data_IF_682970980373
#
_entry.id   IF_682970980373
#
_cell.length_a   1.000
_cell.length_b   1.000
_cell.length_c   1.000
_cell.angle_alpha   90.00
_cell.angle_beta   90.00
_cell.angle_gamma   90.00
#
_symmetry.space_group_name_H-M   'P 1'
#
loop_
_entity.id
_entity.type
_entity.pdbx_description
1 polymer ?
#
# COMPACT_ATOMS: atom_id res chain seq x y z
N UNK A 1 -4.39 18.29 33.57
CA UNK A 1 -5.45 17.80 32.84
C UNK A 1 -5.35 16.00 33.36
N UNK A 2 -5.90 15.30 33.82
CA UNK A 2 -6.10 13.88 33.60
C UNK A 2 -6.32 13.66 32.18
N UNK A 3 -4.71 12.44 32.11
CA UNK A 3 -4.71 11.74 30.84
C UNK A 3 -6.35 11.49 30.09
N UNK A 4 -7.16 11.90 28.97
CA UNK A 4 -8.13 11.20 28.73
C UNK A 4 -7.92 9.34 28.22
N UNK A 5 -8.89 8.87 28.68
CA UNK A 5 -8.84 7.74 28.10
C UNK A 5 -9.85 7.73 27.23
N UNK A 6 -9.48 7.36 26.10
CA UNK A 6 -10.60 6.69 24.77
C UNK A 6 -10.38 6.16 24.52
N UNK A 7 -11.32 4.67 24.37
CA UNK A 7 -11.37 3.80 23.41
C UNK A 7 -12.11 3.62 22.26
N UNK A 8 -12.00 3.65 21.01
CA UNK A 8 -12.75 3.16 20.14
C UNK A 8 -12.99 1.90 19.53
N UNK A 9 -14.42 1.39 19.20
CA UNK A 9 -14.92 0.29 18.43
C UNK A 9 -15.66 0.56 17.55
N UNK A 10 -14.73 0.43 16.30
CA UNK A 10 -15.04 0.49 14.80
C UNK A 10 -16.03 -0.90 14.25
N UNK A 11 -16.09 -1.05 13.38
CA UNK A 11 -17.06 -2.35 12.83
C UNK A 11 -17.36 -1.18 11.41
N UNK A 12 -17.65 -2.77 10.36
CA UNK A 12 -18.33 -2.69 9.04
C UNK A 12 -18.44 -3.45 8.47
N UNK A 13 -19.81 -3.75 8.33
CA UNK A 13 -20.21 -4.55 7.12
C UNK A 13 -20.74 -4.77 5.82
N UNK A 14 -19.89 -4.78 4.89
CA UNK A 14 -20.28 -4.54 3.57
C UNK A 14 -20.79 -5.66 2.65
N UNK A 15 -21.93 -5.36 1.99
CA UNK A 15 -22.59 -6.49 1.07
C UNK A 15 -22.47 -6.30 -0.44
N UNK A 16 -21.90 -6.67 -1.27
CA UNK A 16 -21.83 -6.60 -2.83
C UNK A 16 -23.46 -7.09 -2.92
N UNK A 17 -23.41 -6.12 -4.17
CA UNK A 17 -24.52 -5.83 -4.96
C UNK A 17 -24.42 -6.50 -6.29
N UNK A 18 -23.04 -6.69 -6.92
CA UNK A 18 -22.43 -6.72 -7.99
C UNK A 18 -22.03 -8.71 -8.24
N UNK A 19 -21.28 -8.50 -9.23
CA UNK A 19 -20.71 -10.03 -9.95
C UNK A 19 -19.33 -10.30 -9.34
N UNK A 20 -19.02 -10.79 -8.67
CA UNK A 20 -18.95 -11.64 -7.99
C UNK A 20 -20.13 -11.40 -6.49
N UNK A 21 -20.88 -11.71 -6.01
CA UNK A 21 -21.68 -11.42 -4.89
C UNK A 21 -20.64 -11.23 -3.99
N UNK A 22 -20.35 -10.01 -2.56
CA UNK A 22 -18.96 -9.88 -2.02
C UNK A 22 -19.77 -9.88 -0.62
N UNK A 23 -19.34 -10.26 0.63
CA UNK A 23 -19.61 -9.96 1.70
C UNK A 23 -18.45 -9.76 2.73
N UNK A 24 -18.25 -8.53 3.01
CA UNK A 24 -17.23 -8.40 3.81
C UNK A 24 -17.61 -7.86 5.35
N UNK A 25 -16.74 -7.99 6.54
CA UNK A 25 -16.86 -7.63 7.79
C UNK A 25 -15.88 -7.39 8.53
N UNK A 26 -15.44 -6.04 9.15
CA UNK A 26 -14.44 -5.97 10.02
C UNK A 26 -15.06 -5.53 11.25
N UNK A 27 -14.23 -5.74 12.47
CA UNK A 27 -14.34 -5.36 13.75
C UNK A 27 -12.89 -4.88 14.35
N UNK A 28 -12.82 -3.62 14.52
CA UNK A 28 -11.92 -3.19 15.18
C UNK A 28 -11.65 -2.35 16.59
N UNK A 29 -10.73 -2.81 17.51
CA UNK A 29 -10.96 -2.20 18.77
C UNK A 29 -9.77 -1.62 19.59
N UNK A 30 -9.66 -0.13 19.45
CA UNK A 30 -8.93 0.45 19.66
C UNK A 30 -8.51 1.13 20.93
N UNK A 31 -7.22 1.17 22.23
CA UNK A 31 -7.77 1.81 23.32
C UNK A 31 -5.88 2.95 23.16
N UNK A 32 -6.55 3.81 23.53
CA UNK A 32 -5.33 4.98 24.54
C UNK A 32 -5.78 5.49 25.22
N UNK A 33 -3.93 5.99 25.18
CA UNK A 33 -3.86 6.13 26.64
C UNK A 33 -2.93 5.07 27.76
N UNK A 34 -2.29 5.25 28.62
CA UNK A 34 -1.18 4.57 29.77
C UNK A 34 -2.11 4.65 30.96
N UNK A 35 -2.44 3.44 31.26
CA UNK A 35 -3.24 2.72 32.56
C UNK A 35 -2.32 2.24 33.75
N UNK A 36 -2.17 2.32 34.97
CA UNK A 36 -1.04 1.43 35.40
C UNK A 36 -0.72 -0.11 35.16
N UNK A 37 0.39 -0.68 34.38
CA UNK A 37 0.22 -1.59 34.17
C UNK A 37 -0.03 -1.75 32.58
N UNK A 38 -0.49 -1.63 31.77
CA UNK A 38 -1.50 -1.65 30.47
C UNK A 38 -0.67 -0.73 29.42
N UNK A 39 -0.15 -1.03 27.68
CA UNK A 39 0.00 -0.80 27.03
C UNK A 39 -1.18 -0.11 26.16
N UNK A 40 -1.04 0.97 25.28
CA UNK A 40 -2.17 0.99 24.29
C UNK A 40 -1.89 0.04 23.26
N UNK A 41 -3.11 -0.74 22.85
CA UNK A 41 -3.38 -1.58 21.60
C UNK A 41 -4.40 -0.97 21.05
N UNK A 42 -3.93 -2.27 19.64
CA UNK A 42 -5.59 -2.15 18.56
C UNK A 42 -5.50 -3.18 18.48
N UNK A 43 -6.47 -4.02 18.23
CA UNK A 43 -6.73 -5.63 17.57
C UNK A 43 -7.80 -5.49 16.47
N UNK A 44 -7.61 -5.97 15.31
CA UNK A 44 -8.45 -5.65 14.27
C UNK A 44 -8.91 -7.41 13.54
N UNK A 45 -10.19 -8.09 13.57
CA UNK A 45 -10.59 -8.87 12.49
C UNK A 45 -11.43 -8.62 11.64
N UNK A 46 -10.72 -8.93 10.37
CA UNK A 46 -11.44 -8.93 9.16
C UNK A 46 -11.62 -9.92 8.18
N UNK A 47 -12.87 -10.44 7.73
CA UNK A 47 -13.34 -11.51 6.66
C UNK A 47 -14.07 -10.85 5.18
N UNK A 48 -14.06 -11.71 5.02
CA UNK A 48 -13.90 -11.19 3.28
C UNK A 48 -14.55 -12.87 2.21
N UNK A 49 -15.58 -12.03 1.61
CA UNK A 49 -16.05 -13.80 0.78
C UNK A 49 -16.70 -13.15 -0.87
N UNK A 50 -16.12 -13.49 -1.32
CA UNK A 50 -16.53 -13.32 -2.89
C UNK A 50 -17.11 -14.36 -3.40
N UNK A 51 -18.25 -14.64 -3.82
CA UNK A 51 -18.34 -15.87 -4.44
C UNK A 51 -19.05 -15.84 -5.68
N UNK A 52 -18.74 -16.72 -6.66
CA UNK A 52 -19.71 -16.76 -8.04
C UNK A 52 -19.00 -16.53 -9.38
N UNK A 53 -17.39 -16.64 -9.63
CA UNK A 53 -16.66 -16.08 -10.77
C UNK A 53 -17.07 -16.79 -11.85
N UNK A 54 -18.35 -17.81 -12.01
CA UNK A 54 -18.69 -18.75 -13.05
C UNK A 54 -19.91 -18.36 -13.35
N UNK A 55 -20.43 -19.32 -14.67
CA UNK A 55 -21.29 -19.00 -15.15
C UNK A 55 -22.62 -20.05 -15.12
N UNK A 56 -22.11 -21.20 -13.95
CA UNK A 56 -22.70 -22.00 -13.42
C UNK A 56 -23.76 -21.34 -12.12
N UNK A 57 -24.42 -22.40 -12.04
CA UNK A 57 -25.45 -21.75 -10.52
C UNK A 57 -24.73 -21.72 -9.22
N UNK A 58 -25.36 -20.84 -8.29
CA UNK A 58 -24.61 -20.21 -7.53
C UNK A 58 -24.95 -21.46 -6.36
N UNK A 59 -23.97 -22.02 -5.46
CA UNK A 59 -23.18 -23.15 -4.92
C UNK A 59 -22.37 -24.01 -5.68
N UNK A 60 -21.94 -23.51 -6.82
CA UNK A 60 -21.06 -24.56 -7.94
C UNK A 60 -19.61 -23.36 -8.03
N UNK A 61 -19.87 -21.97 -8.24
CA UNK A 61 -19.09 -21.10 -8.25
C UNK A 61 -17.61 -20.83 -7.15
N UNK A 62 -16.93 -20.50 -8.11
CA UNK A 62 -15.32 -20.35 -7.99
C UNK A 62 -15.89 -19.33 -6.20
N UNK A 63 -14.65 -18.92 -5.48
CA UNK A 63 -14.77 -18.31 -4.45
C UNK A 63 -13.63 -17.85 -4.04
N UNK A 64 -13.71 -16.49 -3.80
CA UNK A 64 -12.33 -15.57 -2.81
C UNK A 64 -12.63 -15.56 -1.72
N UNK A 65 -12.00 -15.54 -0.47
CA UNK A 65 -11.78 -15.42 0.56
C UNK A 65 -10.59 -14.97 0.85
N UNK A 66 -10.53 -14.37 2.19
CA UNK A 66 -9.84 -13.68 3.04
C UNK A 66 -10.34 -13.47 4.23
N UNK A 67 -9.30 -13.83 5.69
CA UNK A 67 -9.40 -13.47 6.89
C UNK A 67 -8.22 -13.35 7.27
N UNK A 68 -8.22 -11.82 8.12
CA UNK A 68 -7.14 -11.09 8.70
C UNK A 68 -7.07 -11.06 9.76
N UNK A 69 -6.56 -11.20 11.19
CA UNK A 69 -6.21 -11.15 11.90
C UNK A 69 -5.24 -9.79 12.55
N UNK A 70 -5.20 -8.87 12.62
CA UNK A 70 -4.27 -8.23 13.30
C UNK A 70 -4.02 -7.35 14.97
N UNK A 71 -2.77 -7.45 15.40
CA UNK A 71 -2.41 -6.88 17.01
C UNK A 71 -1.44 -5.97 16.96
N UNK A 72 -2.02 -4.75 17.16
CA UNK A 72 -0.67 -3.66 17.66
C UNK A 72 -0.85 -3.26 18.79
N UNK A 73 0.42 -3.27 19.52
CA UNK A 73 0.85 -3.16 20.78
C UNK A 73 2.21 -2.22 21.23
N UNK A 74 1.75 -0.89 21.80
CA UNK A 74 3.04 -0.30 22.45
C UNK A 74 3.03 1.03 22.59
N UNK A 75 3.57 1.58 23.21
CA UNK A 75 3.65 3.28 24.13
C UNK A 75 4.86 3.79 22.48
N UNK A 76 3.85 4.39 21.84
CA UNK A 76 4.61 5.61 20.21
C UNK A 76 4.11 7.14 21.11
N UNK A 77 3.98 7.66 22.31
CA UNK A 77 3.79 8.38 22.67
C UNK A 77 4.95 9.43 23.51
N UNK A 78 5.45 8.96 24.16
CA UNK A 78 6.50 8.84 25.13
C UNK A 78 8.36 9.30 24.44
N UNK A 79 8.02 8.99 23.20
CA UNK A 79 9.18 9.39 22.67
C UNK A 79 10.29 8.34 23.03
N UNK A 80 10.28 7.45 23.70
CA UNK A 80 10.95 6.17 23.95
C UNK A 80 9.86 5.30 23.40
N UNK A 81 10.09 4.41 23.05
CA UNK A 81 8.83 3.24 22.43
C UNK A 81 9.42 1.49 22.10
N UNK A 82 8.56 0.92 22.96
CA UNK A 82 8.27 -0.65 22.30
C UNK A 82 6.95 -1.09 21.82
N UNK A 83 7.25 -1.39 20.38
CA UNK A 83 6.04 -1.68 19.69
C UNK A 83 6.05 -2.89 19.34
N UNK A 84 4.86 -3.60 19.15
CA UNK A 84 4.79 -5.22 18.48
C UNK A 84 3.55 -4.63 17.59
N UNK A 85 3.77 -5.15 16.30
CA UNK A 85 2.93 -5.63 15.55
C UNK A 85 2.64 -6.64 14.85
N UNK A 86 1.58 -7.51 14.56
CA UNK A 86 1.29 -9.32 14.53
C UNK A 86 0.28 -8.98 13.12
N UNK A 87 0.01 -9.30 12.21
CA UNK A 87 -0.69 -9.59 11.51
C UNK A 87 -0.86 -10.94 10.76
N UNK A 88 -2.11 -11.49 10.38
CA UNK A 88 -2.02 -13.27 10.45
C UNK A 88 -3.42 -12.99 9.39
N UNK A 89 -2.79 -13.85 7.84
CA UNK A 89 -3.69 -13.72 7.00
C UNK A 89 -3.97 -15.28 6.41
N UNK A 90 -5.16 -15.29 5.81
CA UNK A 90 -5.50 -16.58 4.88
C UNK A 90 -6.08 -15.74 3.63
N UNK A 91 -5.86 -16.06 2.41
CA UNK A 91 -6.65 -15.63 1.00
C UNK A 91 -6.45 -16.96 0.47
N UNK A 92 -7.41 -17.27 0.02
CA UNK A 92 -8.19 -18.21 -1.33
C UNK A 92 -7.92 -17.58 -2.37
N UNK A 93 -7.60 -17.74 -3.40
CA UNK A 93 -8.03 -17.37 -4.73
C UNK A 93 -8.47 -18.07 -5.63
N UNK A 94 -10.01 -18.19 -6.34
CA UNK A 94 -10.44 -19.21 -7.17
C UNK A 94 -9.84 -19.29 -8.19
N UNK A 95 -9.73 -20.32 -8.76
CA UNK A 95 -8.97 -21.19 -10.23
C UNK A 95 -10.16 -20.52 -11.39
N UNK A 96 -11.02 -20.60 -11.33
CA UNK A 96 -11.84 -19.40 -12.28
C UNK A 96 -12.11 -20.67 -13.51
N UNK A 97 -11.84 -22.29 -13.30
CA UNK A 97 -11.77 -22.97 -14.46
C UNK A 97 -10.66 -22.93 -15.19
N UNK A 98 -9.35 -22.09 -14.99
CA UNK A 98 -8.44 -21.89 -15.63
C UNK A 98 -7.87 -23.15 -15.62
N UNK A 99 -8.26 -24.19 -14.57
CA UNK A 99 -6.80 -25.60 -14.10
C UNK A 99 -7.94 -26.24 -13.68
N UNK A 100 -8.34 -27.34 -14.66
CA UNK A 100 -9.06 -28.90 -14.26
C UNK A 100 -8.73 -29.54 -13.24
N UNK A 101 -7.78 -29.71 -12.40
CA UNK A 101 -7.30 -30.59 -11.17
C UNK A 101 -7.56 -29.88 -9.79
N UNK A 102 -7.24 -28.03 -9.84
CA UNK A 102 -6.96 -27.08 -8.79
C UNK A 102 -7.87 -26.26 -9.03
N UNK A 103 -9.14 -26.04 -7.64
CA UNK A 103 -10.03 -24.90 -7.51
C UNK A 103 -10.03 -23.74 -6.89
N UNK A 104 -8.66 -24.19 -6.27
CA UNK A 104 -8.22 -22.60 -5.91
C UNK A 104 -6.64 -22.70 -5.43
N UNK A 105 -6.28 -21.53 -5.57
CA UNK A 105 -4.38 -21.24 -4.46
C UNK A 105 -4.76 -20.28 -3.52
N UNK A 106 -4.45 -20.98 -2.10
CA UNK A 106 -4.59 -20.46 -1.13
C UNK A 106 -3.21 -20.16 -0.24
N UNK A 107 -3.30 -18.97 0.17
CA UNK A 107 -1.99 -18.05 0.68
C UNK A 107 -2.50 -18.03 2.42
N UNK A 108 -1.21 -18.80 3.57
CA UNK A 108 -1.50 -18.21 4.21
C UNK A 108 -0.10 -17.40 4.69
N UNK A 109 -0.51 -16.27 5.69
CA UNK A 109 0.49 -15.76 6.03
C UNK A 109 0.86 -14.81 7.65
N UNK A 110 1.97 -15.13 7.88
CA UNK A 110 2.41 -14.19 9.42
C UNK A 110 3.44 -13.37 9.19
N UNK A 111 3.09 -11.83 9.60
CA UNK A 111 3.80 -10.69 9.51
C UNK A 111 4.09 -9.98 10.49
N UNK A 112 5.20 -10.02 11.16
CA UNK A 112 5.46 -9.61 12.60
C UNK A 112 6.49 -8.18 12.54
N UNK A 113 6.33 -7.62 13.48
CA UNK A 113 7.41 -6.05 13.62
C UNK A 113 7.17 -6.25 14.69
N UNK A 114 8.90 -5.74 15.69
CA UNK A 114 8.91 -5.70 17.06
C UNK A 114 9.97 -4.85 17.06
N UNK A 115 9.59 -3.36 17.67
CA UNK A 115 10.81 -2.41 18.49
C UNK A 115 10.99 -2.78 19.58
N UNK A 116 11.90 -3.38 20.28
CA UNK A 116 12.86 -3.44 21.92
C UNK A 116 12.91 -2.20 22.29
N UNK A 117 13.26 -0.97 21.37
CA UNK A 117 13.68 -0.03 22.16
C UNK A 117 13.92 1.21 20.65
N UNK A 118 13.03 2.26 21.22
CA UNK A 118 13.09 3.32 20.40
C UNK A 118 13.25 4.49 21.48
N UNK A 119 14.44 5.52 21.11
CA UNK A 119 14.47 6.54 21.80
C UNK A 119 15.03 7.87 21.09
N UNK A 120 13.98 9.05 21.15
CA UNK A 120 14.24 10.14 20.73
C UNK A 120 14.61 11.26 21.68
N UNK A 121 15.64 10.79 22.69
CA UNK A 121 16.18 11.98 23.39
C UNK A 121 17.47 11.29 24.77
N UNK A 122 18.78 11.18 23.84
CA UNK A 122 19.57 11.93 24.39
C UNK A 122 19.66 13.59 24.25
N UNK A 123 18.91 14.52 24.71
CA UNK A 123 19.65 16.24 24.88
C UNK A 123 21.13 16.16 25.40
N UNK A 124 22.23 16.19 24.41
CA UNK A 124 23.79 15.99 24.43
C UNK A 124 23.31 17.79 25.40
N UNK A 125 24.54 17.99 26.43
CA UNK A 125 24.25 19.73 26.68
C UNK A 125 24.44 20.58 25.21
N UNK A 126 23.57 21.19 25.14
CA UNK A 126 24.18 21.76 23.20
C UNK A 126 22.78 22.04 22.58
N UNK A 127 21.59 21.94 23.28
CA UNK A 127 20.22 22.11 22.28
C UNK A 127 20.48 21.34 20.44
N UNK A 128 20.82 19.87 20.77
CA UNK A 128 20.55 18.94 19.75
C UNK A 128 20.13 17.45 20.15
N UNK A 129 19.68 16.89 19.44
CA UNK A 129 18.73 15.44 19.66
C UNK A 129 19.63 14.24 19.43
N UNK A 130 19.54 13.03 20.07
CA UNK A 130 20.41 12.20 19.50
C UNK A 130 19.02 10.91 19.62
N UNK A 131 19.01 10.25 18.41
CA UNK A 131 18.44 9.03 18.96
C UNK A 131 18.71 7.79 18.00
N UNK A 132 18.13 6.52 18.84
CA UNK A 132 18.46 5.17 18.15
C UNK A 132 17.40 4.37 18.47
N UNK A 133 17.08 3.24 17.30
CA UNK A 133 16.24 2.54 16.98
C UNK A 133 17.10 0.93 16.86
N UNK A 134 16.44 0.13 17.38
CA UNK A 134 16.14 -1.37 16.93
C UNK A 134 14.98 -1.79 16.71
N UNK A 135 14.83 -2.20 15.18
CA UNK A 135 13.75 -3.01 14.54
C UNK A 135 13.69 -4.39 13.89
N UNK A 136 13.16 -5.10 14.55
CA UNK A 136 12.92 -6.47 14.03
C UNK A 136 11.79 -6.80 13.14
N UNK A 137 11.94 -6.82 11.98
CA UNK A 137 10.54 -7.82 11.15
C UNK A 137 11.08 -8.93 10.80
N UNK A 138 9.96 -9.65 10.46
CA UNK A 138 9.80 -10.82 9.33
C UNK A 138 8.18 -11.58 8.94
N UNK A 139 8.44 -12.06 8.22
CA UNK A 139 7.05 -12.37 7.21
C UNK A 139 7.31 -14.20 7.45
N UNK A 140 6.48 -15.04 7.29
CA UNK A 140 6.39 -16.19 6.90
C UNK A 140 5.06 -16.59 6.07
N UNK A 141 5.09 -17.26 5.08
CA UNK A 141 4.25 -17.39 4.05
C UNK A 141 4.40 -18.69 3.56
N UNK A 142 2.65 -19.21 3.10
CA UNK A 142 2.75 -20.47 2.69
C UNK A 142 1.51 -20.39 1.33
N UNK A 143 2.00 -21.35 0.40
CA UNK A 143 1.34 -21.05 -1.20
C UNK A 143 1.17 -22.68 -1.35
N UNK A 144 0.08 -22.63 -1.07
CA UNK A 144 -0.78 -24.11 -1.75
C UNK A 144 -1.86 -24.43 -2.68
N UNK A 145 -2.39 -25.03 -3.94
CA UNK A 145 -2.70 -25.62 -4.27
C UNK A 145 -4.19 -26.40 -4.15
N UNK A 146 -5.55 -25.83 -3.98
CA UNK A 146 -6.46 -26.97 -2.95
C UNK A 146 -6.87 -27.13 -4.81
N UNK A 147 -7.29 -29.13 -4.14
CA UNK A 147 -7.65 -29.95 -5.23
C UNK A 147 -8.12 -30.84 -4.19
N UNK A 148 -9.44 -31.84 -4.85
CA UNK A 148 -10.12 -32.50 -4.79
C UNK A 148 -9.38 -33.59 -4.10
N UNK A 149 -9.80 -34.32 -2.89
CA UNK A 149 -8.87 -35.62 -2.81
C UNK A 149 -9.20 -36.60 -3.96
N UNK A 150 -8.04 -36.32 -4.64
CA UNK A 150 -8.24 -37.63 -5.79
C UNK A 150 -7.01 -39.00 -5.78
N UNK A 151 -7.00 -39.98 -6.50
CA UNK A 151 -5.80 -41.33 -6.43
C UNK A 151 -4.81 -41.07 -6.62
N UNK A 152 -4.92 -39.90 -7.94
CA UNK A 152 -3.60 -39.42 -8.51
C UNK A 152 -3.06 -38.71 -8.44
N UNK A 153 -1.45 -38.61 -8.59
CA UNK A 153 -1.01 -37.37 -8.54
C UNK A 153 -1.21 -36.30 -10.17
N UNK A 154 -1.58 -35.12 -10.21
CA UNK A 154 -2.00 -34.70 -10.72
C UNK A 154 -0.97 -34.37 -12.08
N UNK A 155 -1.22 -34.07 -13.07
CA UNK A 155 -0.59 -33.60 -14.47
C UNK A 155 0.33 -32.20 -14.63
N UNK A 156 -0.26 -31.64 -14.21
CA UNK A 156 0.07 -29.71 -14.01
C UNK A 156 0.09 -29.46 -12.59
N UNK A 157 0.72 -29.90 -11.61
CA UNK A 157 0.63 -29.79 -10.43
C UNK A 157 1.15 -28.62 -9.90
N UNK A 158 0.01 -27.88 -8.77
CA UNK A 158 0.54 -26.78 -8.42
C UNK A 158 1.41 -27.04 -7.35
N UNK A 159 2.45 -26.50 -6.87
CA UNK A 159 3.37 -26.97 -5.83
C UNK A 159 3.35 -25.52 -4.79
N UNK A 160 3.37 -26.87 -3.83
CA UNK A 160 3.18 -26.16 -2.34
C UNK A 160 5.06 -25.37 -1.75
N UNK A 161 4.36 -24.01 -1.60
CA UNK A 161 5.93 -23.67 -1.08
C UNK A 161 5.55 -22.84 0.03
N UNK A 162 6.64 -22.51 0.64
CA UNK A 162 7.32 -21.60 1.94
C UNK A 162 8.20 -20.79 2.05
N UNK A 163 7.71 -19.61 2.71
CA UNK A 163 8.70 -18.47 2.38
C UNK A 163 9.07 -17.92 3.81
N UNK A 164 10.43 -17.86 4.15
CA UNK A 164 10.68 -17.16 5.08
C UNK A 164 11.24 -15.84 5.04
N UNK A 165 11.04 -14.95 5.45
CA UNK A 165 12.22 -13.25 5.60
C UNK A 165 12.11 -12.91 7.25
N UNK A 166 13.16 -12.17 7.33
CA UNK A 166 13.77 -11.66 8.89
C UNK A 166 14.44 -10.59 7.92
N UNK A 167 14.49 -9.38 9.05
CA UNK A 167 14.83 -8.09 8.73
C UNK A 167 15.69 -7.53 9.79
N UNK A 168 16.10 -7.69 10.66
CA UNK A 168 16.55 -6.44 12.08
C UNK A 168 17.56 -5.06 11.18
N UNK A 169 16.99 -4.23 11.69
CA UNK A 169 17.50 -3.27 11.39
C UNK A 169 17.96 -2.12 12.89
N UNK A 170 18.97 -1.37 12.72
CA UNK A 170 19.95 -0.79 13.64
C UNK A 170 19.50 0.43 13.00
N UNK A 171 19.12 1.12 13.60
CA UNK A 171 19.56 3.29 13.24
C UNK A 171 19.84 3.89 14.43
N UNK A 172 20.50 5.02 14.02
CA UNK A 172 21.06 6.22 15.03
C UNK A 172 21.05 7.13 13.83
N UNK A 173 20.14 8.51 14.57
CA UNK A 173 20.18 9.41 14.10
C UNK A 173 21.14 10.80 15.20
N UNK A 174 21.32 11.62 14.51
CA UNK A 174 21.54 13.36 15.47
C UNK A 174 20.66 14.54 14.64
N UNK A 175 20.28 15.13 15.43
CA UNK A 175 19.49 16.36 14.70
C UNK A 175 19.94 17.56 15.44
N UNK A 176 20.12 18.86 15.13
CA UNK A 176 20.95 20.35 15.50
C UNK A 176 20.26 21.41 14.36
N UNK A 177 20.10 22.46 14.78
CA UNK A 177 20.00 23.34 13.92
C UNK A 177 19.30 23.43 12.81
N UNK A 178 18.35 22.67 12.02
CA UNK A 178 18.09 22.31 11.23
C UNK A 178 18.44 21.35 10.29
N UNK A 179 19.85 20.52 10.66
CA UNK A 179 20.74 19.38 10.44
C UNK A 179 20.38 18.54 10.83
N UNK A 180 20.25 17.20 10.05
CA UNK A 180 19.89 16.31 10.60
C UNK A 180 21.28 15.09 9.92
N UNK A 181 21.26 14.04 10.19
CA UNK A 181 21.90 12.79 10.37
C UNK A 181 21.58 11.26 10.57
N UNK A 182 21.54 10.43 9.73
CA UNK A 182 21.08 9.61 10.03
C UNK A 182 22.18 8.07 9.62
N UNK A 183 22.27 7.02 10.43
CA UNK A 183 22.84 6.25 9.95
C UNK A 183 22.30 4.97 10.34
N UNK A 184 21.90 3.65 9.09
CA UNK A 184 21.12 2.56 9.31
C UNK A 184 21.87 1.53 9.01
N UNK A 185 22.04 0.74 9.54
CA UNK A 185 22.73 -0.85 9.30
C UNK A 185 20.77 -1.91 9.23
N UNK A 186 21.01 -2.83 8.10
CA UNK A 186 20.41 -3.71 8.22
C UNK A 186 20.61 -4.89 7.55
N UNK A 187 20.43 -6.15 7.99
CA UNK A 187 20.65 -7.49 7.58
C UNK A 187 19.01 -7.95 7.43
N UNK A 188 19.00 -8.58 6.09
CA UNK A 188 17.92 -9.38 5.48
C UNK A 188 18.23 -10.69 5.56
N UNK A 189 17.53 -11.43 5.34
CA UNK A 189 17.58 -13.15 5.23
C UNK A 189 16.79 -13.22 4.52
N UNK A 190 16.22 -13.95 3.14
CA UNK A 190 14.90 -14.82 2.79
C UNK A 190 14.98 -15.90 2.69
N UNK A 191 14.40 -16.84 2.84
CA UNK A 191 14.17 -18.18 2.18
C UNK A 191 13.22 -18.58 1.73
N UNK A 192 13.11 -19.39 0.83
CA UNK A 192 12.03 -20.27 0.40
C UNK A 192 12.23 -22.06 0.13
N UNK A 193 11.76 -22.73 -0.19
CA UNK A 193 11.35 -24.36 0.26
C UNK A 193 12.28 -24.87 -1.24
N UNK A 194 12.39 -23.72 -1.90
CA UNK A 194 12.92 -24.08 -4.08
C UNK A 194 14.09 -23.40 -3.54
N UNK A 195 14.29 -21.79 -3.47
CA UNK A 195 15.31 -21.06 -3.76
C UNK A 195 16.16 -20.88 -3.05
N UNK A 196 16.76 -21.99 -1.75
CA UNK A 196 17.62 -21.40 -0.60
C UNK A 196 17.60 -20.07 -0.48
N UNK A 197 18.70 -19.97 0.25
CA UNK A 197 18.49 -18.68 1.26
C UNK A 197 19.22 -17.75 0.57
N UNK A 198 18.68 -16.45 0.60
CA UNK A 198 19.56 -14.82 -0.29
C UNK A 198 19.63 -14.45 1.47
N UNK A 199 20.83 -13.72 1.53
CA UNK A 199 21.80 -13.09 2.42
C UNK A 199 21.62 -11.67 1.86
N UNK A 200 21.33 -10.54 2.31
CA UNK A 200 21.21 -8.82 1.80
C UNK A 200 21.92 -8.04 2.89
N UNK A 201 22.95 -7.71 2.71
CA UNK A 201 23.56 -6.86 4.40
C UNK A 201 24.07 -5.63 3.41
N UNK A 202 23.41 -4.36 4.75
CA UNK A 202 23.63 -3.01 3.81
C UNK A 202 23.45 -2.19 4.85
N UNK A 203 24.49 -0.92 4.48
CA UNK A 203 24.22 0.21 5.44
C UNK A 203 23.49 1.61 4.33
N UNK A 204 22.81 2.17 5.05
CA UNK A 204 22.29 3.94 4.70
C UNK A 204 22.90 4.77 5.66
N UNK A 205 23.60 5.92 4.69
CA UNK A 205 23.57 7.65 5.19
C UNK A 205 22.60 7.95 4.73
N UNK A 206 22.07 8.79 5.83
CA UNK A 206 21.22 9.75 4.88
C UNK A 206 21.83 10.98 5.95
N UNK A 207 21.51 12.44 4.72
CA UNK A 207 21.59 13.91 5.52
C UNK A 207 20.60 14.64 4.78
N UNK A 208 20.11 15.65 6.34
CA UNK A 208 19.00 16.16 5.88
C UNK A 208 19.05 18.34 6.63
N UNK A 209 19.13 19.01 5.63
CA UNK A 209 19.49 20.15 5.71
C UNK A 209 18.17 21.09 5.76
N UNK A 210 17.70 21.62 6.69
CA UNK A 210 16.74 22.61 6.68
C UNK A 210 16.86 24.34 6.55
N UNK A 211 17.04 25.03 5.88
CA UNK A 211 17.59 26.55 5.50
C UNK A 211 15.91 27.28 5.38
N UNK A 212 15.65 27.73 6.24
CA UNK A 212 13.80 28.35 5.95
C UNK A 212 13.11 27.57 5.44
N UNK A 213 12.87 27.91 3.80
CA UNK A 213 11.84 26.97 3.10
C UNK A 213 12.31 26.04 1.93
N UNK A 214 13.06 25.91 2.17
CA UNK A 214 14.06 25.28 1.28
C UNK A 214 14.88 23.70 2.54
N UNK A 215 14.37 22.71 2.41
CA UNK A 215 14.84 21.36 2.42
C UNK A 215 15.85 20.42 1.63
N UNK A 216 17.07 20.82 2.05
CA UNK A 216 18.02 19.47 0.83
C UNK A 216 18.31 18.25 1.80
N UNK A 217 18.22 16.95 0.94
CA UNK A 217 18.30 16.16 1.53
C UNK A 217 19.20 15.18 0.68
N UNK A 218 19.88 14.26 1.05
CA UNK A 218 20.85 13.15 0.66
C UNK A 218 20.86 11.87 1.06
N UNK A 219 20.88 11.04 0.55
CA UNK A 219 21.15 9.58 0.95
C UNK A 219 22.03 8.66 0.15
N UNK A 220 22.70 7.67 0.88
CA UNK A 220 24.07 6.59 0.04
C UNK A 220 23.43 5.98 1.07
N UNK A 221 22.99 4.42 0.08
CA UNK A 221 23.11 3.12 0.88
C UNK A 221 24.09 2.12 -0.17
N UNK A 222 24.66 1.39 0.72
CA UNK A 222 25.33 0.31 0.50
C UNK A 222 24.78 -0.88 0.45
N UNK A 223 24.33 -1.78 -0.34
CA UNK A 223 23.73 -3.36 -0.39
C UNK A 223 24.73 -4.22 -0.95
N UNK A 224 24.88 -5.44 -0.52
CA UNK A 224 25.71 -6.62 -0.63
C UNK A 224 24.78 -7.58 -0.76
N UNK A 225 23.86 -8.10 -2.08
CA UNK A 225 23.32 -9.36 -2.03
C UNK A 225 24.17 -10.34 -2.52
N UNK A 226 23.62 -11.71 -2.38
CA UNK A 226 24.33 -13.04 -1.97
C UNK A 226 24.01 -13.10 -3.55
N UNK A 227 22.92 -12.85 -3.95
CA UNK A 227 22.55 -13.03 -5.15
C UNK A 227 22.99 -12.39 -6.56
N UNK A 228 22.81 -11.42 -6.27
CA UNK A 228 23.26 -10.01 -7.54
C UNK A 228 24.39 -9.24 -7.31
N UNK A 229 25.35 -9.42 -6.30
CA UNK A 229 26.43 -8.79 -5.97
C UNK A 229 26.36 -7.35 -5.07
N UNK A 230 26.95 -6.58 -5.51
CA UNK A 230 27.28 -5.06 -4.87
C UNK A 230 26.43 -4.49 -5.34
N UNK A 231 25.30 -3.28 -5.04
CA UNK A 231 25.08 -2.14 -5.47
C UNK A 231 25.38 -1.11 -4.44
N UNK A 232 25.13 -0.12 -4.92
CA UNK A 232 25.63 1.33 -4.16
C UNK A 232 24.21 2.44 -4.46
N UNK A 233 22.84 2.29 -3.87
CA UNK A 233 21.98 3.23 -4.07
C UNK A 233 22.41 4.58 -4.04
N UNK A 234 21.78 5.70 -4.57
CA UNK A 234 21.49 6.73 -3.47
C UNK A 234 20.74 7.94 -4.19
N UNK A 235 20.25 8.49 -3.47
CA UNK A 235 18.98 9.69 -3.29
C UNK A 235 19.53 10.75 -3.22
N UNK A 236 19.44 12.28 -4.22
CA UNK A 236 19.49 13.67 -3.77
C UNK A 236 17.95 14.41 -4.04
N UNK A 237 17.58 14.92 -2.75
CA UNK A 237 16.46 15.72 -3.26
C UNK A 237 16.77 16.91 -2.96
N UNK A 238 15.71 17.67 -3.59
CA UNK A 238 15.81 19.43 -3.29
C UNK A 238 14.53 19.50 -3.16
N UNK A 239 13.29 20.10 -1.83
CA UNK A 239 12.22 20.84 -1.63
C UNK A 239 12.40 22.21 -1.10
N UNK A 240 11.26 22.64 -1.98
CA UNK A 240 11.21 24.51 -1.27
C UNK A 240 9.57 23.81 -0.92
N UNK A 241 9.41 24.23 0.20
CA UNK A 241 7.41 24.35 0.79
C UNK A 241 7.56 25.51 1.55
N UNK A 242 7.16 26.56 1.20
CA UNK A 242 6.58 27.97 1.84
C UNK A 242 5.53 27.98 3.09
N UNK A 243 6.05 27.80 3.87
CA UNK A 243 4.97 28.12 5.22
C UNK A 243 3.94 29.11 4.79
N UNK A 244 2.69 29.37 4.47
CA UNK A 244 1.99 30.02 4.80
C UNK A 244 2.13 31.49 5.36
N UNK A 245 2.62 32.09 4.73
CA UNK A 245 2.88 33.41 5.70
C UNK A 245 1.42 33.81 6.50
N UNK A 246 1.11 33.86 7.73
CA UNK A 246 -0.20 34.01 7.94
C UNK A 246 -0.47 35.72 8.00
N UNK A 247 0.46 36.93 7.63
CA UNK A 247 0.75 38.19 8.08
C UNK A 247 0.81 38.83 6.48
N UNK A 248 1.02 38.01 4.87
CA UNK A 248 0.45 38.33 3.78
C UNK A 248 -1.01 38.54 3.51
N UNK A 249 -1.53 39.47 2.67
CA UNK A 249 -2.62 39.36 2.75
C UNK A 249 -3.25 38.46 1.47
N UNK A 250 -2.21 37.69 0.66
CA UNK A 250 -3.01 35.93 0.09
C UNK A 250 -1.57 35.30 0.66
N UNK A 251 -1.66 34.34 1.17
CA UNK A 251 -0.46 33.31 1.39
C UNK A 251 -0.57 32.42 0.30
N UNK A 252 0.24 32.40 -0.45
CA UNK A 252 0.36 31.33 -1.71
C UNK A 252 1.59 30.15 -0.75
N UNK A 253 0.93 29.10 -0.84
CA UNK A 253 1.61 27.48 -0.41
C UNK A 253 2.50 27.48 -1.70
N UNK A 254 4.00 27.34 -2.04
CA UNK A 254 4.21 26.73 -3.13
C UNK A 254 5.20 25.30 -2.67
N UNK A 255 4.75 24.34 -3.76
CA UNK A 255 5.60 23.04 -3.31
C UNK A 255 6.48 23.61 -5.03
N UNK A 256 8.17 22.85 -4.90
CA UNK A 256 8.91 22.31 -5.29
C UNK A 256 9.52 21.13 -4.67
N UNK A 257 9.38 19.84 -5.74
CA UNK A 257 10.50 19.00 -5.26
C UNK A 257 10.89 18.44 -6.75
N UNK A 258 12.36 18.33 -6.28
CA UNK A 258 12.96 17.50 -7.25
C UNK A 258 13.78 16.27 -6.23
N UNK A 259 14.15 15.38 -6.94
CA UNK A 259 14.61 14.13 -6.51
C UNK A 259 15.38 13.37 -7.86
N UNK A 260 16.48 12.44 -7.89
CA UNK A 260 16.76 11.87 -7.96
C UNK A 260 18.32 10.97 -7.89
N UNK A 261 18.57 9.67 -8.40
CA UNK A 261 19.45 8.74 -8.57
C UNK A 261 19.29 7.28 -8.58
N UNK A 262 19.72 6.89 -7.87
CA UNK A 262 20.00 5.52 -8.10
C UNK A 262 18.62 4.60 -6.75
N UNK A 263 17.56 3.87 -7.04
CA UNK A 263 17.12 3.76 -6.21
C UNK A 263 16.75 2.02 -6.56
N UNK A 264 16.96 1.48 -5.17
CA UNK A 264 16.82 -0.12 -4.92
C UNK A 264 15.75 -0.77 -3.89
N UNK A 265 14.69 -1.49 -4.29
CA UNK A 265 13.84 -1.77 -3.34
C UNK A 265 13.84 -3.41 -3.30
N UNK A 266 14.49 -4.20 -2.17
CA UNK A 266 14.35 -5.53 -1.89
C UNK A 266 12.97 -5.99 -1.90
N UNK A 267 12.20 -6.49 -2.88
CA UNK A 267 11.16 -7.04 -3.25
C UNK A 267 11.20 -8.71 -2.79
N UNK A 268 10.50 -8.75 -1.76
CA UNK A 268 10.20 -10.00 -1.10
C UNK A 268 9.13 -11.26 -2.36
N UNK A 269 9.36 -12.28 -2.02
CA UNK A 269 7.89 -13.28 -2.34
C UNK A 269 6.71 -12.60 -2.31
N UNK A 270 6.86 -12.53 -0.95
CA UNK A 270 5.27 -12.01 -0.05
C UNK A 270 3.96 -10.75 -1.05
N UNK A 271 5.10 -9.90 -1.60
CA UNK A 271 4.65 -8.38 -2.28
C UNK A 271 4.29 -8.98 -3.49
N UNK A 272 5.34 -9.89 -4.41
CA UNK A 272 5.24 -10.37 -5.41
C UNK A 272 3.97 -10.91 -5.95
N UNK A 273 3.71 -11.73 -4.79
CA UNK A 273 2.41 -12.74 -4.62
C UNK A 273 1.21 -11.36 -4.42
N UNK A 274 1.31 -11.27 -3.75
CA UNK A 274 0.24 -9.74 -3.66
C UNK A 274 -0.66 -9.14 -4.64
N UNK A 275 1.28 -8.63 -5.66
CA UNK A 275 0.29 -7.88 -6.69
C UNK A 275 -0.65 -9.34 -7.73
N UNK A 276 0.46 -10.31 -7.85
CA UNK A 276 -0.07 -11.37 -9.09
C UNK A 276 -0.58 -12.37 -8.10
N UNK A 277 -1.38 -12.83 -7.24
CA UNK A 277 -1.84 -13.71 -6.56
C UNK A 277 -1.85 -15.36 -7.37
N UNK A 278 -2.06 -14.97 -8.90
CA UNK A 278 -2.05 -16.21 -9.66
C UNK A 278 -0.80 -16.63 -9.83
N UNK A 279 0.38 -15.39 -10.00
CA UNK A 279 0.97 -16.16 -10.89
C UNK A 279 2.38 -17.30 -10.17
N UNK A 280 3.14 -18.00 -11.03
CA UNK A 280 4.32 -18.92 -9.99
C UNK A 280 5.53 -18.40 -10.61
N UNK A 281 6.41 -17.51 -10.17
CA UNK A 281 8.18 -17.60 -10.35
C UNK A 281 8.77 -17.76 -9.36
N UNK A 282 8.30 -19.01 -8.92
CA UNK A 282 9.17 -19.77 -7.89
C UNK A 282 9.93 -18.98 -6.74
N UNK A 283 8.73 -17.58 -6.68
CA UNK A 283 9.51 -16.35 -6.01
C UNK A 283 11.01 -16.21 -6.22
N UNK A 284 10.67 -15.98 -7.65
CA UNK A 284 12.34 -14.79 -8.11
C UNK A 284 11.68 -13.64 -7.11
N UNK A 285 12.94 -12.75 -6.69
CA UNK A 285 13.19 -12.13 -6.07
C UNK A 285 14.28 -11.38 -7.03
N UNK A 286 13.90 -10.28 -7.74
CA UNK A 286 14.40 -9.39 -8.22
C UNK A 286 14.49 -8.45 -7.06
N UNK A 287 15.61 -8.31 -6.72
CA UNK A 287 16.70 -6.61 -6.19
C UNK A 287 16.26 -5.75 -7.22
N UNK A 288 15.25 -4.78 -7.99
CA UNK A 288 15.00 -4.15 -8.85
C UNK A 288 16.33 -3.61 -8.45
N UNK A 289 16.68 -2.48 -9.79
CA UNK A 289 17.24 -1.40 -9.25
C UNK A 289 17.09 -0.31 -10.44
N UNK A 290 16.32 0.86 -10.42
CA UNK A 290 16.27 1.68 -11.28
C UNK A 290 16.90 3.27 -11.17
N UNK A 291 17.92 3.35 -12.38
CA UNK A 291 17.83 5.09 -12.45
C UNK A 291 16.62 6.10 -12.25
N UNK A 292 16.46 6.80 -11.62
CA UNK A 292 15.25 7.73 -11.37
C UNK A 292 15.72 9.38 -10.92
N UNK A 293 14.39 10.13 -11.84
CA UNK A 293 14.78 11.25 -11.92
C UNK A 293 13.57 11.53 -11.27
N UNK A 294 12.45 12.47 -10.27
CA UNK A 294 11.07 12.99 -10.16
C UNK A 294 11.06 14.25 -10.26
N UNK A 295 10.12 15.57 -10.41
CA UNK A 295 9.60 16.81 -9.80
C UNK A 295 8.27 16.50 -9.80
N UNK A 296 8.11 17.66 -9.13
CA UNK A 296 6.70 17.89 -8.62
C UNK A 296 6.78 19.91 -7.98
N UNK A 297 5.54 20.05 -8.45
CA UNK A 297 5.61 21.87 -7.98
C UNK A 297 3.80 21.57 -8.26
N UNK A 298 3.66 22.66 -6.98
CA UNK A 298 2.23 22.63 -6.86
C UNK A 298 1.97 24.17 -5.82
N UNK A 299 0.51 24.53 -5.88
CA UNK A 299 0.20 25.63 -5.36
C UNK A 299 -0.83 25.23 -4.96
N UNK A 300 -1.11 25.87 -3.58
CA UNK A 300 -1.95 26.26 -2.94
C UNK A 300 -2.58 27.65 -2.78
N UNK A 301 -3.51 28.19 -2.53
CA UNK A 301 -4.24 29.48 -3.16
C UNK A 301 -5.19 29.41 -1.98
N UNK A 302 -5.04 30.77 -0.93
CA UNK A 302 -6.39 30.29 0.16
C UNK A 302 -7.96 30.39 -0.38
N UNK A 303 -8.36 30.73 -0.79
CA UNK A 303 -9.29 30.40 -2.37
C UNK A 303 -9.87 29.12 -2.23
N UNK A 304 -9.17 28.12 -1.92
CA UNK A 304 -9.36 26.63 -1.45
C UNK A 304 -8.90 25.79 -2.76
N UNK A 305 -8.05 26.43 -3.59
CA UNK A 305 -7.77 26.29 -5.05
C UNK A 305 -6.11 25.78 -5.08
N UNK A 306 -5.93 24.38 -5.43
CA UNK A 306 -4.75 23.70 -5.57
C UNK A 306 -4.81 22.97 -6.86
N UNK A 307 -3.52 23.51 -7.31
CA UNK A 307 -2.55 22.72 -8.53
C UNK A 307 -2.05 21.80 -7.86
N UNK A 308 -1.84 20.61 -8.57
CA UNK A 308 0.22 19.91 -8.37
C UNK A 308 0.61 18.88 -9.55
N UNK A 309 1.68 18.89 -10.05
CA UNK A 309 1.86 18.12 -11.16
C UNK A 309 3.02 17.77 -11.19
N UNK A 310 3.51 16.28 -11.46
CA UNK A 310 4.53 15.51 -11.04
C UNK A 310 5.05 15.08 -12.54
N UNK A 311 5.85 14.75 -12.64
CA UNK A 311 7.00 14.06 -14.05
C UNK A 311 8.02 13.00 -13.61
N UNK A 312 8.34 12.30 -13.56
CA UNK A 312 9.00 11.23 -13.16
C UNK A 312 9.45 10.02 -14.38
N UNK A 313 10.79 9.78 -14.04
CA UNK A 313 11.34 9.14 -15.15
C UNK A 313 12.30 7.76 -14.54
N UNK A 314 11.61 6.74 -14.89
CA UNK A 314 12.74 5.58 -14.27
C UNK A 314 12.96 4.48 -15.36
N UNK A 315 14.41 4.21 -15.06
CA UNK A 315 14.74 3.37 -16.04
C UNK A 315 15.68 1.83 -15.20
N UNK A 316 15.64 0.81 -16.01
CA UNK A 316 16.25 -0.40 -15.10
C UNK A 316 17.80 -0.44 -15.29
N UNK A 317 18.41 -0.67 -14.23
CA UNK A 317 19.85 -0.03 -13.91
C UNK A 317 20.51 -1.94 -13.90
N UNK A 318 22.02 -1.88 -14.10
CA UNK A 318 22.87 -3.02 -13.87
C UNK A 318 21.71 -4.36 -14.50
N UNK A 319 21.04 -4.62 -15.06
CA UNK A 319 19.62 -5.66 -15.61
C UNK A 319 18.74 -6.43 -14.65
N UNK A 320 18.61 -5.10 -13.61
CA UNK A 320 18.18 -5.54 -12.08
C UNK A 320 17.01 -5.17 -12.52
N UNK A 321 16.13 -5.90 -14.05
CA UNK A 321 14.63 -5.22 -14.02
C UNK A 321 13.47 -5.98 -13.02
N UNK A 322 12.40 -5.58 -12.99
CA UNK A 322 11.07 -5.84 -11.82
C UNK A 322 10.47 -7.22 -13.24
N UNK A 323 9.98 -7.91 -12.32
CA UNK A 323 9.46 -9.22 -11.93
C UNK A 323 8.25 -8.78 -12.41
N UNK A 324 7.38 -8.86 -13.78
CA UNK A 324 6.26 -9.16 -14.31
C UNK A 324 5.33 -10.06 -15.05
N UNK A 325 3.97 -10.36 -14.64
CA UNK A 325 3.25 -11.15 -15.58
C UNK A 325 3.62 -10.87 -17.03
N UNK A 326 3.88 -12.25 -18.02
CA UNK A 326 4.06 -11.71 -19.19
C UNK A 326 2.60 -12.13 -20.01
N UNK A 327 1.55 -12.05 -19.29
CA UNK A 327 0.23 -12.28 -19.71
C UNK A 327 -0.24 -13.51 -20.32
N UNK A 328 0.72 -14.52 -20.39
CA UNK A 328 0.52 -15.77 -20.86
C UNK A 328 0.21 -16.75 -19.29
N UNK A 329 -0.41 -18.10 -19.71
CA UNK A 329 -0.30 -18.50 -18.82
C UNK A 329 0.52 -19.92 -18.84
N UNK A 330 0.63 -20.85 -17.51
CA UNK A 330 1.62 -21.75 -17.03
C UNK A 330 0.46 -23.36 -17.49
N UNK A 331 0.83 -24.12 -17.93
CA UNK A 331 -0.43 -25.31 -18.37
C UNK A 331 -1.10 -25.78 -16.88
N UNK A 332 -0.68 -25.48 -15.57
CA UNK A 332 -1.25 -25.43 -14.59
C UNK A 332 -1.94 -24.35 -14.02
N UNK A 333 -2.45 -23.35 -15.39
CA UNK A 333 -3.21 -22.36 -15.00
C UNK A 333 -3.12 -20.93 -14.64
N UNK A 334 -1.33 -21.30 -14.16
CA UNK A 334 -1.23 -19.93 -13.10
C UNK A 334 -0.65 -18.39 -14.43
N UNK A 335 -0.32 -17.82 -13.99
CA UNK A 335 0.53 -16.70 -14.60
C UNK A 335 1.96 -16.67 -14.99
N UNK A 336 2.18 -17.03 -15.99
CA UNK A 336 3.67 -16.84 -16.21
C UNK A 336 4.50 -15.83 -15.70
N UNK A 337 5.33 -15.28 -15.07
CA UNK A 337 6.18 -14.18 -15.00
C UNK A 337 7.71 -14.15 -15.28
N UNK A 338 7.91 -13.16 -15.87
CA UNK A 338 9.43 -12.85 -16.08
C UNK A 338 10.41 -11.45 -15.50
N UNK A 339 11.12 -11.16 -15.94
CA UNK A 339 12.01 -10.49 -15.50
C UNK A 339 12.05 -9.33 -16.55
N UNK A 340 11.69 -8.05 -16.52
CA UNK A 340 11.20 -7.03 -17.58
C UNK A 340 12.03 -6.44 -17.08
N UNK A 341 13.25 -5.54 -18.15
CA UNK A 341 13.45 -4.49 -17.96
C UNK A 341 12.72 -3.19 -18.53
N UNK A 342 12.14 -2.09 -17.63
CA UNK A 342 11.87 -0.83 -18.10
C UNK A 342 12.32 0.13 -18.47
N UNK A 343 11.82 1.09 -19.04
CA UNK A 343 12.14 2.56 -19.18
C UNK A 343 10.78 3.31 -18.97
N UNK A 344 10.75 4.01 -18.47
CA UNK A 344 9.38 4.65 -17.85
C UNK A 344 8.86 5.74 -17.87
N UNK A 345 8.40 6.52 -18.38
CA UNK A 345 8.00 8.25 -18.26
C UNK A 345 6.51 8.29 -17.81
N UNK A 346 6.39 8.88 -16.56
CA UNK A 346 5.28 9.20 -15.88
C UNK A 346 4.91 10.42 -15.40
N UNK A 347 3.19 10.67 -15.81
CA UNK A 347 2.95 12.29 -15.58
C UNK A 347 1.97 12.42 -14.96
N UNK A 348 2.02 13.06 -13.51
CA UNK A 348 0.63 13.86 -13.60
C UNK A 348 0.32 14.91 -12.88
N UNK A 349 -1.03 15.01 -13.27
CA UNK A 349 -1.73 16.48 -13.13
C UNK A 349 -2.83 16.55 -12.40
N UNK A 350 -3.14 17.17 -11.40
CA UNK A 350 -3.95 17.19 -10.49
C UNK A 350 -4.31 19.16 -9.97
N UNK A 351 -5.61 19.34 -10.64
CA UNK A 351 -6.69 20.61 -9.97
C UNK A 351 -7.63 20.54 -8.89
N UNK A 352 -7.46 21.15 -8.11
CA UNK A 352 -8.50 21.07 -6.85
C UNK A 352 -9.65 22.32 -6.56
N UNK A 353 -10.32 22.43 -5.95
CA UNK A 353 -11.22 23.17 -5.60
C UNK A 353 -11.46 23.11 -4.32
N UNK A 354 -11.98 23.47 -3.11
CA UNK A 354 -12.29 23.60 -1.83
C UNK A 354 -12.83 24.53 -1.33
N UNK A 355 -14.43 24.66 -1.05
CA UNK A 355 -14.78 25.62 -0.36
C UNK A 355 -15.80 25.01 0.72
N UNK A 356 -16.40 26.12 1.55
CA UNK A 356 -16.96 25.67 2.80
C UNK A 356 -17.89 24.70 2.48
N UNK A 357 -18.51 24.09 1.22
CA UNK A 357 -19.47 23.10 1.47
C UNK A 357 -19.34 21.75 0.75
N UNK A 358 -18.52 22.08 -0.22
CA UNK A 358 -18.13 21.21 -1.61
C UNK A 358 -17.08 21.45 -2.12
N UNK A 359 -16.03 20.45 -2.41
CA UNK A 359 -14.76 20.41 -2.89
C UNK A 359 -15.18 19.82 -4.48
N UNK A 360 -13.99 19.78 -5.56
CA UNK A 360 -14.06 19.43 -6.61
C UNK A 360 -12.52 19.43 -7.17
N UNK A 361 -12.03 17.92 -7.73
CA UNK A 361 -10.91 17.57 -8.13
C UNK A 361 -10.87 17.16 -9.61
N UNK A 362 -9.56 17.30 -10.49
CA UNK A 362 -9.90 16.82 -11.41
C UNK A 362 -8.20 16.15 -11.81
N UNK A 363 -8.25 15.15 -12.05
CA UNK A 363 -6.85 14.47 -11.97
C UNK A 363 -6.65 14.32 -13.36
N UNK A 364 -5.32 13.81 -13.71
CA UNK A 364 -4.97 13.46 -15.06
C UNK A 364 -3.33 12.40 -14.08
N UNK A 365 -3.27 10.90 -14.80
CA UNK A 365 -1.98 10.36 -14.93
C UNK A 365 -1.84 9.41 -16.24
N UNK A 366 -0.85 9.18 -16.37
CA UNK A 366 -0.27 8.82 -17.48
C UNK A 366 1.14 8.32 -17.62
N UNK A 367 1.41 7.35 -18.14
CA UNK A 367 2.63 6.66 -19.17
C UNK A 367 2.69 6.74 -20.26
N UNK A 368 4.28 6.85 -20.54
CA UNK A 368 4.28 7.62 -22.37
C UNK A 368 5.46 6.49 -22.53
N UNK A 369 6.38 5.86 -21.92
CA UNK A 369 7.28 4.84 -22.73
C UNK A 369 7.06 3.11 -22.47
N UNK A 370 7.34 2.77 -21.83
CA UNK A 370 6.91 1.56 -21.29
C UNK A 370 5.72 1.26 -20.38
N UNK A 371 4.52 0.68 -21.15
CA UNK A 371 3.83 0.15 -20.52
C UNK A 371 4.13 -0.86 -19.64
N UNK A 372 4.46 -1.28 -18.64
CA UNK A 372 4.31 -2.39 -17.75
C UNK A 372 2.96 -2.78 -17.57
N UNK A 373 2.54 -3.68 -18.68
CA UNK A 373 1.42 -4.88 -18.73
C UNK A 373 0.41 -4.25 -18.86
N UNK A 374 -0.69 -5.01 -19.41
CA UNK A 374 -2.42 -4.72 -19.36
C UNK A 374 -3.12 -4.16 -18.27
N UNK A 375 -2.66 -2.46 -19.04
CA UNK A 375 -3.38 -1.70 -18.29
C UNK A 375 -3.38 -0.37 -18.54
N UNK A 376 -4.28 0.23 -18.03
CA UNK A 376 -4.73 1.71 -18.55
C UNK A 376 -3.33 2.69 -18.50
N UNK A 377 -2.83 2.84 -19.41
CA UNK A 377 -1.60 3.76 -19.56
C UNK A 377 -2.25 5.25 -18.67
N UNK A 378 -3.16 6.28 -19.68
CA UNK A 378 -4.04 6.79 -19.17
C UNK A 378 -5.06 7.24 -18.79
N UNK A 379 -5.11 7.61 -17.05
CA UNK A 379 -6.24 7.92 -16.68
C UNK A 379 -6.72 9.32 -16.44
N UNK A 380 -8.08 10.11 -16.53
CA UNK A 380 -9.09 11.19 -15.99
C UNK A 380 -9.55 10.77 -14.58
N UNK A 381 -9.41 11.64 -12.99
CA UNK A 381 -9.72 11.20 -12.38
C UNK A 381 -10.66 12.42 -11.68
N UNK A 382 -12.07 12.21 -11.73
CA UNK A 382 -12.84 13.24 -11.15
C UNK A 382 -13.02 13.15 -10.14
N UNK A 383 -13.42 14.13 -8.91
CA UNK A 383 -13.97 13.91 -7.77
C UNK A 383 -14.43 14.95 -7.40
N UNK A 384 -15.84 14.79 -6.50
CA UNK A 384 -16.92 15.72 -6.21
C UNK A 384 -17.37 15.64 -4.88
N UNK A 385 -16.99 16.59 -3.61
CA UNK A 385 -17.56 16.35 -2.62
C UNK A 385 -18.83 17.32 -2.12
N UNK A 386 -19.99 16.70 -1.64
CA UNK A 386 -20.49 18.01 -0.64
C UNK A 386 -21.16 17.45 0.77
N UNK A 387 -20.71 18.74 1.58
CA UNK A 387 -20.55 18.11 3.10
C UNK A 387 -21.44 19.53 3.62
N UNK A 388 -21.77 19.09 5.02
CA UNK A 388 -22.44 20.10 5.87
C UNK A 388 -21.45 20.71 6.24
N UNK A 389 -21.69 22.74 6.30
CA UNK A 389 -20.73 23.68 6.91
C UNK A 389 -20.56 23.25 8.43
N UNK A 390 -19.32 23.76 9.11
CA UNK A 390 -18.30 23.43 10.22
C UNK A 390 -17.56 22.47 10.03
N UNK A 391 -16.17 22.45 11.24
CA UNK A 391 -15.27 21.75 11.21
C UNK A 391 -15.61 20.01 11.19
N UNK A 392 -16.48 19.24 11.65
CA UNK A 392 -17.50 18.15 11.97
C UNK A 392 -18.44 18.19 11.25
N UNK A 393 -18.55 17.78 9.99
CA UNK A 393 -19.54 18.21 8.64
C UNK A 393 -20.68 16.54 9.78
N UNK A 394 -21.77 17.03 9.97
CA UNK A 394 -22.81 16.26 10.12
C UNK A 394 -23.52 15.22 9.32
N UNK A 395 -23.28 15.40 8.02
CA UNK A 395 -23.08 14.65 6.82
C UNK A 395 -22.59 15.12 5.49
N UNK A 396 -21.76 13.92 4.59
CA UNK A 396 -21.16 14.34 3.46
C UNK A 396 -21.72 13.29 2.27
N UNK A 397 -21.69 13.38 1.29
CA UNK A 397 -21.77 12.82 -0.06
C UNK A 397 -20.53 13.33 -0.72
N UNK A 398 -19.52 12.04 -1.48
CA UNK A 398 -18.87 12.18 -2.11
C UNK A 398 -19.49 11.41 -3.47
N UNK A 399 -18.61 11.56 -4.39
CA UNK A 399 -18.28 10.65 -5.85
C UNK A 399 -16.74 10.89 -6.44
N UNK A 400 -16.83 9.65 -7.11
CA UNK A 400 -15.45 9.42 -7.64
C UNK A 400 -15.63 8.93 -8.95
N UNK A 401 -14.83 9.27 -10.11
CA UNK A 401 -14.87 8.60 -10.95
C UNK A 401 -13.35 8.84 -11.91
N UNK A 402 -13.03 7.48 -12.31
CA UNK A 402 -11.47 7.17 -12.97
C UNK A 402 -11.07 6.80 -14.27
N UNK A 403 -11.49 7.08 -15.39
CA UNK A 403 -11.99 6.99 -16.42
C UNK A 403 -10.65 6.59 -17.35
N UNK A 404 -10.28 5.46 -18.18
CA UNK A 404 -9.52 4.88 -18.67
C UNK A 404 -9.95 5.58 -19.75
N UNK A 405 -8.60 6.37 -20.82
CA UNK A 405 -8.49 7.29 -21.92
C UNK A 405 -8.14 6.25 -22.94
N UNK A 406 -7.44 5.40 -22.73
CA UNK A 406 -6.54 4.77 -23.98
C UNK A 406 -7.28 3.21 -24.01
N UNK A 407 -7.84 2.61 -23.06
CA UNK A 407 -8.22 1.38 -22.98
C UNK A 407 -9.76 1.16 -23.39
N UNK A 408 -10.22 -0.01 -23.95
CA UNK A 408 -11.81 -0.60 -24.07
C UNK A 408 -12.26 -0.79 -22.71
N UNK A 409 -11.75 -0.66 -21.18
CA UNK A 409 -12.42 -0.96 -20.20
C UNK A 409 -13.37 -0.07 -19.73
N UNK A 410 -14.42 -0.38 -18.88
CA UNK A 410 -15.39 0.40 -18.46
C UNK A 410 -14.21 1.71 -17.30
N UNK A 411 -15.22 2.61 -17.35
CA UNK A 411 -14.90 3.45 -15.67
C UNK A 411 -14.83 3.05 -14.48
N UNK A 412 -14.22 3.43 -13.97
CA UNK A 412 -14.65 2.71 -12.30
C UNK A 412 -15.71 4.49 -11.95
N UNK A 413 -16.86 4.22 -10.97
CA UNK A 413 -17.43 4.74 -10.67
C UNK A 413 -17.82 4.84 -8.97
N UNK A 414 -17.58 5.51 -8.14
CA UNK A 414 -18.14 4.66 -6.59
C UNK A 414 -18.72 6.35 -6.21
N UNK A 415 -19.17 5.77 -5.31
CA UNK A 415 -20.40 6.99 -4.64
C UNK A 415 -20.01 6.89 -2.81
N UNK A 416 -19.70 7.44 -2.17
CA UNK A 416 -20.39 7.35 -0.89
C UNK A 416 -21.19 8.78 -0.41
N UNK A 417 -21.76 7.95 1.32
CA UNK A 417 -22.27 9.52 1.91
C UNK A 417 -22.20 8.70 3.25
N UNK A 418 -21.83 9.42 3.94
CA UNK A 418 -22.23 9.64 5.81
C UNK A 418 -23.03 10.23 6.57
N UNK A 419 -23.40 9.69 7.34
CA UNK A 419 -24.34 11.33 8.43
C UNK A 419 -23.94 10.69 9.87
N UNK A 420 -24.06 11.50 10.68
CA UNK A 420 -23.32 11.80 11.88
C UNK A 420 -24.60 11.73 12.76
N UNK A 421 -25.66 10.88 13.52
CA UNK A 421 -26.57 10.89 14.19
C UNK A 421 -26.28 11.68 15.75
N UNK A 422 -25.35 11.45 15.79
CA UNK A 422 -24.52 11.63 17.22
C UNK A 422 -22.94 12.13 17.17
N UNK A 423 -22.55 12.87 17.98
CA UNK A 423 -21.23 13.34 17.73
C UNK A 423 -20.21 12.22 17.58
N UNK A 424 -20.55 11.44 18.31
CA UNK A 424 -19.48 10.02 18.70
C UNK A 424 -19.96 9.06 18.29
N UNK A 425 -21.20 8.97 16.85
CA UNK A 425 -22.13 7.99 16.10
C UNK A 425 -21.63 8.29 14.84
N UNK A 426 -20.82 7.95 13.81
CA UNK A 426 -20.87 7.72 12.31
C UNK A 426 -21.37 6.46 11.32
N UNK A 427 -22.02 6.60 10.39
CA UNK A 427 -23.00 5.55 9.74
C UNK A 427 -22.83 6.18 8.07
N UNK A 428 -22.19 5.32 7.50
CA UNK A 428 -22.11 5.78 6.16
C UNK A 428 -22.17 4.56 5.37
N UNK A 429 -22.84 4.92 3.77
CA UNK A 429 -23.01 3.72 3.12
C UNK A 429 -22.51 3.98 1.90
N UNK A 430 -21.50 3.70 1.09
CA UNK A 430 -20.81 3.53 -0.23
C UNK A 430 -20.92 2.49 -1.06
N UNK A 431 -21.24 2.57 -2.50
CA UNK A 431 -20.98 1.69 -3.72
C UNK A 431 -19.98 1.84 -4.48
N UNK A 432 -18.79 1.05 -4.56
CA UNK A 432 -17.95 1.23 -5.56
C UNK A 432 -17.54 0.55 -6.50
N UNK A 433 -16.99 0.70 -7.49
CA UNK A 433 -17.27 0.60 -8.77
C UNK A 433 -18.57 0.25 -9.81
N UNK A 434 -19.58 0.79 -9.55
CA UNK A 434 -20.84 0.27 -10.13
C UNK A 434 -21.13 0.34 -11.20
N UNK A 435 -20.83 0.61 -12.14
CA UNK A 435 -20.90 0.60 -13.55
C UNK A 435 -20.90 -0.74 -14.05
N UNK A 436 -20.19 -2.19 -13.75
CA UNK A 436 -19.63 -3.23 -13.61
C UNK A 436 -21.19 -3.98 -13.47
N UNK A 437 -21.27 -3.71 -12.39
CA UNK A 437 -22.97 -4.31 -12.17
C UNK A 437 -24.18 -3.79 -12.77
N UNK A 438 -24.21 -2.68 -13.16
CA UNK A 438 -25.23 -2.09 -13.87
C UNK A 438 -25.38 -2.56 -15.42
N UNK A 439 -23.85 -2.76 -16.11
CA UNK A 439 -23.94 -2.77 -17.51
C UNK A 439 -23.81 -4.86 -17.68
N UNK A 440 -23.26 -5.25 -16.84
CA UNK A 440 -23.17 -6.48 -16.89
C UNK A 440 -21.78 -6.98 -17.02
N UNK A 441 -20.78 -5.84 -17.51
CA UNK A 441 -19.42 -6.30 -18.13
C UNK A 441 -18.53 -6.66 -16.90
N UNK A 442 -17.79 -7.74 -17.48
CA UNK A 442 -16.80 -7.89 -16.34
C UNK A 442 -15.56 -7.02 -16.52
N UNK A 443 -14.60 -7.09 -15.47
CA UNK A 443 -13.48 -6.44 -15.79
C UNK A 443 -12.04 -7.90 -15.30
N UNK A 444 -10.89 -7.91 -15.52
CA UNK A 444 -9.49 -8.88 -15.60
C UNK A 444 -8.43 -8.11 -15.18
N UNK A 445 -8.28 -9.52 -14.21
CA UNK A 445 -6.51 -9.01 -14.17
C UNK A 445 -5.51 -9.82 -14.87
N UNK A 446 -4.84 -8.80 -15.17
CA UNK A 446 -3.60 -9.17 -16.63
C UNK A 446 -4.33 -10.06 -17.37
N UNK A 447 -5.49 -9.38 -18.33
CA UNK A 447 -6.51 -10.12 -19.03
C UNK A 447 -6.81 -11.39 -19.06
N UNK A 448 -6.42 -12.33 -17.68
CA UNK A 448 -6.33 -13.65 -17.87
C UNK A 448 -7.76 -13.89 -16.56
N UNK A 449 -7.70 -12.87 -15.12
CA UNK A 449 -8.62 -13.97 -14.32
C UNK A 449 -9.96 -12.36 -14.18
N UNK A 450 -11.24 -13.12 -14.04
CA UNK A 450 -12.12 -11.84 -13.59
C UNK A 450 -11.74 -11.24 -12.23
N UNK A 451 -11.98 -10.12 -12.24
CA UNK A 451 -12.01 -9.03 -10.96
C UNK A 451 -13.02 -8.76 -10.48
N UNK A 452 -13.09 -8.63 -8.75
CA UNK A 452 -14.82 -8.50 -7.91
C UNK A 452 -14.69 -6.90 -8.62
N UNK A 453 -15.95 -6.56 -9.11
CA UNK A 453 -16.58 -5.30 -9.29
C UNK A 453 -18.14 -5.04 -8.89
N UNK A 454 -18.21 -4.00 -8.51
CA UNK A 454 -19.32 -3.47 -7.50
C UNK A 454 -19.92 -3.39 -6.26
N UNK A 455 -19.05 -2.99 -5.62
CA UNK A 455 -19.46 -3.22 -3.69
C UNK A 455 -20.10 -2.44 -3.05
N UNK A 456 -21.38 -2.42 -2.41
CA UNK A 456 -21.85 -1.80 -1.56
C UNK A 456 -21.59 -2.04 -0.48
N UNK A 457 -20.75 -1.21 0.42
CA UNK A 457 -20.40 -1.09 1.89
C UNK A 457 -21.51 -0.03 2.56
N UNK A 458 -21.81 -0.79 3.68
CA UNK A 458 -22.52 0.00 5.25
C UNK A 458 -21.38 -0.23 6.30
N UNK A 459 -20.71 1.10 7.36
CA UNK A 459 -20.18 1.15 8.52
C UNK A 459 -20.97 1.90 9.32
N UNK A 460 -20.57 1.23 10.51
CA UNK A 460 -21.15 2.48 11.73
C UNK A 460 -19.65 2.11 12.44
N UNK A 461 -19.37 3.95 12.98
CA UNK A 461 -18.58 3.99 14.01
C UNK A 461 -19.08 4.40 15.22
N UNK A 462 -18.46 4.11 16.81
CA UNK A 462 -19.21 4.62 17.54
C UNK A 462 -17.94 4.73 18.19
N UNK A 463 -17.35 6.06 19.10
CA UNK A 463 -16.56 6.73 19.83
C UNK A 463 -17.23 6.93 21.38
N UNK A 464 -16.27 6.68 22.12
CA UNK A 464 -16.76 6.46 24.03
C UNK A 464 -15.90 7.33 24.39
#
# INVERSE_FOLDING_TARGET
MAPRHQSVVSGSASFGAGYPGVLNASVRVERSGLEDGLFPFGAGFSWKSSDGYGTASAGEGFFDREVRFSLDAGDSESGEGRWLSLEIGERTDGMQQLNPEYYSVTRQDLSWSVSPFSSRSLRPLGGGYVGASVLFSGDVMLFSGDRPVQTGQPTNAILDESAYSLLPSVSVFWERGGFYTGLTGFYAYDSTTRRGEVHTGGGELAARYTAGSMVYSASLTAVLDSANGVLVPFVLSVMHDTPGFPDAEDPVQLLFRAEGGLSSGLRGPAELLGEEPFSWAGFATASPADWFAEAETGLELVTGFSFRARAGWKASAFNRGVLLGDGTRLPNGLARVELFSRDRLETAAEAGWTGAMASASAGYSGIWLDETHFGVAHRLILEGRVFAPGDEPQWNAEVSASFPLDSGELPEVSVQGSVRPLRDVSLSLGWKDALPAVTGKNRFRNGLYRTACGELTLSAQVDF
#
